data_IF_199874090961
#
_entry.id   IF_199874090961
#
_cell.length_a   1.000
_cell.length_b   1.000
_cell.length_c   1.000
_cell.angle_alpha   90.00
_cell.angle_beta   90.00
_cell.angle_gamma   90.00
#
_symmetry.space_group_name_H-M   'P 1'
#
loop_
_entity.id
_entity.type
_entity.pdbx_description
1 polymer ?
#
# COMPACT_ATOMS: atom_id res chain seq x y z
N UNK A 1 12.01 17.96 -19.52
CA UNK A 1 10.73 17.12 -18.95
C UNK A 1 10.70 17.75 -17.53
N UNK A 2 9.44 18.19 -17.36
CA UNK A 2 9.06 18.95 -16.44
C UNK A 2 9.58 18.39 -14.84
N UNK A 3 9.67 19.24 -13.89
CA UNK A 3 10.42 18.30 -12.60
C UNK A 3 9.35 18.56 -12.25
N UNK A 4 8.76 17.09 -10.98
CA UNK A 4 7.87 16.85 -10.10
C UNK A 4 7.39 17.83 -9.27
N UNK A 5 6.55 18.27 -9.01
CA UNK A 5 6.61 18.85 -7.23
C UNK A 5 6.85 17.86 -6.30
N UNK A 6 6.09 16.28 -6.43
CA UNK A 6 6.22 15.38 -5.30
C UNK A 6 7.08 14.01 -5.80
N UNK A 7 7.74 14.01 -5.02
CA UNK A 7 8.66 12.43 -5.03
C UNK A 7 7.55 11.20 -3.76
N UNK A 8 6.86 10.66 -4.03
CA UNK A 8 6.61 9.55 -3.28
C UNK A 8 7.82 8.29 -2.99
N UNK A 9 8.02 8.14 -1.82
CA UNK A 9 9.15 6.80 -2.12
C UNK A 9 8.47 6.10 -1.43
N UNK A 10 8.41 4.72 -1.75
CA UNK A 10 7.42 3.53 -1.70
C UNK A 10 8.50 2.54 -1.87
N UNK A 11 9.02 2.33 -0.75
CA UNK A 11 9.85 0.81 -0.90
C UNK A 11 9.08 0.01 -0.15
N UNK A 12 8.56 -0.89 -1.22
CA UNK A 12 8.78 -2.71 -0.79
C UNK A 12 8.97 -3.72 -1.47
N UNK A 13 9.28 -4.65 -1.33
CA UNK A 13 9.34 -6.09 -2.15
C UNK A 13 7.82 -6.64 -3.08
N UNK A 14 6.86 -6.00 -2.54
CA UNK A 14 5.60 -6.48 -2.94
C UNK A 14 5.09 -5.18 -3.94
N UNK A 15 3.47 -5.30 -3.95
CA UNK A 15 2.47 -3.87 -4.53
C UNK A 15 2.09 -3.51 -2.83
N UNK A 16 2.55 -3.72 -1.67
CA UNK A 16 1.65 -3.11 -0.57
C UNK A 16 1.84 -1.53 -1.71
N UNK A 17 2.95 -1.13 -0.87
CA UNK A 17 3.47 0.31 -0.83
C UNK A 17 3.02 1.04 -1.82
N UNK A 18 3.32 0.39 -3.33
CA UNK A 18 3.44 1.04 -4.41
C UNK A 18 1.61 1.28 -5.20
N UNK A 19 1.09 0.58 -4.08
CA UNK A 19 -0.40 0.35 -4.75
C UNK A 19 -1.25 1.98 -3.94
N UNK A 20 -0.63 1.76 -2.54
CA UNK A 20 -1.04 2.83 -2.13
C UNK A 20 -0.74 4.20 -2.69
N UNK A 21 0.88 4.41 -3.32
CA UNK A 21 1.56 5.44 -3.75
C UNK A 21 0.59 6.16 -5.04
N UNK A 22 0.21 5.00 -5.50
CA UNK A 22 -0.48 5.38 -7.06
C UNK A 22 -1.89 5.65 -6.92
N UNK A 23 -2.72 5.29 -5.43
CA UNK A 23 -3.93 5.59 -5.56
C UNK A 23 -3.64 7.11 -5.21
N UNK A 24 -2.83 7.73 -4.36
CA UNK A 24 -2.44 9.11 -3.96
C UNK A 24 -2.50 9.72 -4.70
N UNK A 25 -1.04 9.56 -5.72
CA UNK A 25 -0.29 10.20 -6.92
C UNK A 25 -1.73 10.16 -7.99
N UNK A 26 -3.04 9.64 -8.11
CA UNK A 26 -3.48 9.84 -9.24
C UNK A 26 -4.47 10.70 -8.80
N UNK A 27 -5.31 10.95 -7.66
CA UNK A 27 -5.55 11.66 -6.80
C UNK A 27 -5.01 13.30 -7.09
N UNK A 28 -3.67 13.26 -6.77
CA UNK A 28 -2.63 14.64 -6.66
C UNK A 28 -2.87 15.28 -8.30
N UNK A 29 -2.58 14.28 -9.35
CA UNK A 29 -2.85 14.34 -10.43
C UNK A 29 -4.19 15.22 -10.89
N UNK A 30 -5.23 14.50 -10.23
CA UNK A 30 -6.50 15.17 -10.45
C UNK A 30 -6.79 16.66 -9.41
N UNK A 31 -6.26 17.05 -8.96
CA UNK A 31 -5.56 17.99 -7.93
C UNK A 31 -4.77 19.17 -8.67
N UNK A 32 -4.02 18.46 -10.16
CA UNK A 32 -3.12 19.61 -10.70
C UNK A 32 -1.65 19.43 -10.22
N UNK A 33 -1.17 18.48 -9.70
CA UNK A 33 -0.30 18.58 -8.72
C UNK A 33 0.47 17.58 -9.16
N UNK A 34 2.08 17.85 -9.98
CA UNK A 34 2.83 16.50 -10.39
C UNK A 34 3.39 15.72 -10.02
N UNK A 35 3.54 14.67 -9.59
CA UNK A 35 4.47 13.46 -9.29
C UNK A 35 4.40 12.67 -9.75
N UNK A 36 5.33 12.37 -9.08
CA UNK A 36 6.41 10.72 -9.67
C UNK A 36 6.92 9.79 -8.43
N UNK A 37 6.31 8.37 -8.53
CA UNK A 37 6.65 7.50 -7.61
C UNK A 37 8.11 6.96 -7.60
N UNK A 38 8.61 6.71 -6.61
CA UNK A 38 10.50 5.78 -6.25
C UNK A 38 9.60 4.69 -5.59
N UNK A 39 10.35 3.75 -5.92
CA UNK A 39 10.41 1.85 -5.45
C UNK A 39 10.96 1.32 -5.37
N UNK A 40 11.04 0.09 -4.44
CA UNK A 40 11.93 -1.11 -5.33
C UNK A 40 11.11 -2.50 -5.51
N UNK A 41 10.20 -2.25 -5.82
CA UNK A 41 8.72 -3.56 -5.86
C UNK A 41 9.78 -3.99 -7.31
N UNK A 42 9.60 -5.04 -7.91
CA UNK A 42 10.06 -5.47 -9.53
C UNK A 42 9.00 -5.65 -9.86
N UNK A 43 7.22 -4.81 -9.67
CA UNK A 43 6.39 -4.34 -10.48
C UNK A 43 6.21 -3.02 -11.14
N UNK A 44 7.34 -2.60 -10.91
CA UNK A 44 7.29 -0.79 -11.02
C UNK A 44 7.11 -0.74 -12.55
N UNK A 45 8.56 -1.18 -13.30
CA UNK A 45 7.70 -0.91 -14.25
C UNK A 45 6.44 -1.56 -15.63
N UNK A 46 6.02 -2.48 -15.01
CA UNK A 46 4.70 -2.83 -15.48
C UNK A 46 3.36 -2.32 -14.58
N UNK A 47 3.80 -1.43 -13.74
CA UNK A 47 2.65 -0.27 -13.09
C UNK A 47 3.09 1.07 -13.77
N UNK A 48 4.36 1.12 -14.19
CA UNK A 48 4.46 2.14 -15.05
C UNK A 48 3.62 2.41 -16.53
N UNK A 49 3.77 1.03 -16.87
CA UNK A 49 3.28 1.30 -18.63
C UNK A 49 1.17 1.14 -17.93
N UNK A 50 0.49 0.48 -17.21
CA UNK A 50 -0.76 0.00 -16.95
C UNK A 50 -1.39 1.13 -16.36
N UNK A 51 -0.70 2.20 -15.46
CA UNK A 51 -0.97 3.45 -15.17
C UNK A 51 -0.90 4.82 -15.91
N UNK A 52 -0.03 4.40 -17.18
CA UNK A 52 0.80 5.34 -18.01
C UNK A 52 1.33 6.66 -16.73
N UNK A 53 1.59 6.21 -15.78
CA UNK A 53 2.43 7.26 -14.61
C UNK A 53 3.40 7.11 -14.28
N UNK A 54 4.41 8.12 -14.39
CA UNK A 54 5.52 7.68 -13.77
C UNK A 54 6.18 7.70 -12.12
N UNK A 55 6.93 5.75 -12.66
CA UNK A 55 7.28 5.04 -11.45
C UNK A 55 8.27 4.37 -12.09
N UNK A 56 9.47 4.88 -11.00
CA UNK A 56 10.95 4.53 -10.85
C UNK A 56 11.37 3.58 -10.28
N UNK A 57 12.22 2.64 -10.69
CA UNK A 57 12.00 1.29 -9.99
C UNK A 57 13.90 1.42 -9.52
N UNK A 58 14.50 1.37 -8.20
CA UNK A 58 15.62 1.36 -7.28
C UNK A 58 16.06 0.16 -6.74
N UNK A 59 16.72 -0.50 -6.84
CA UNK A 59 16.58 -2.15 -6.75
C UNK A 59 17.26 -2.43 -5.23
N UNK A 60 16.66 -3.34 -4.59
CA UNK A 60 16.58 -3.12 -2.83
C UNK A 60 18.13 -3.05 -1.94
N UNK A 61 18.76 -3.71 -2.87
CA UNK A 61 20.02 -3.73 -2.62
C UNK A 61 21.22 -2.77 -2.86
N UNK A 62 20.37 -1.79 -3.79
CA UNK A 62 20.74 -0.38 -4.12
C UNK A 62 19.81 0.77 -3.31
N UNK A 63 18.74 0.35 -3.03
CA UNK A 63 17.74 1.57 -2.12
C UNK A 63 18.93 2.33 -0.98
N UNK A 64 19.47 2.20 -0.62
CA UNK A 64 20.24 3.51 0.75
C UNK A 64 21.27 3.54 0.26
N UNK A 65 21.61 3.81 -0.76
CA UNK A 65 22.62 4.70 -1.43
C UNK A 65 22.02 5.02 -2.45
N UNK A 66 21.08 4.83 -3.34
CA UNK A 66 20.90 5.37 -4.35
C UNK A 66 19.91 6.26 -5.01
N UNK A 67 18.67 6.31 -3.34
CA UNK A 67 17.48 7.13 -3.27
C UNK A 67 18.05 8.38 -3.24
N UNK A 68 18.89 8.95 -1.93
CA UNK A 68 19.51 10.26 -1.91
C UNK A 68 20.04 10.75 -3.32
N UNK A 69 20.35 10.02 -4.03
CA UNK A 69 21.00 10.51 -5.14
C UNK A 69 20.05 11.06 -6.33
N UNK A 70 19.62 9.81 -6.39
CA UNK A 70 17.70 9.85 -7.24
C UNK A 70 17.12 11.38 -6.94
N UNK A 71 16.36 11.71 -5.23
CA UNK A 71 15.91 12.38 -5.01
C UNK A 71 16.54 13.81 -4.96
N UNK A 72 17.85 14.29 -4.96
CA UNK A 72 18.72 14.74 -5.49
C UNK A 72 18.66 15.44 -7.19
N UNK A 73 18.42 14.11 -7.97
CA UNK A 73 18.63 14.54 -9.21
C UNK A 73 17.57 15.33 -9.87
N UNK A 74 15.99 14.34 -8.98
CA UNK A 74 14.65 15.00 -9.58
C UNK A 74 14.64 16.26 -8.95
N UNK A 75 15.46 17.00 -8.27
CA UNK A 75 15.06 17.84 -7.29
C UNK A 75 13.37 18.15 -7.07
N UNK A 76 12.71 17.07 -5.99
CA UNK A 76 11.15 17.69 -5.96
C UNK A 76 11.38 19.02 -5.06
N UNK A 77 10.00 19.12 -4.85
CA UNK A 77 9.08 20.39 -3.75
C UNK A 77 9.19 19.31 -2.74
N UNK A 78 8.68 18.75 -2.89
CA UNK A 78 8.25 18.07 -1.42
C UNK A 78 8.19 16.33 -1.30
N UNK A 79 8.82 15.68 -0.46
CA UNK A 79 8.36 14.59 -0.64
C UNK A 79 7.02 13.87 0.42
N UNK A 80 7.11 12.65 -0.02
CA UNK A 80 6.32 11.95 0.85
C UNK A 80 6.87 10.25 0.93
N UNK A 81 7.27 9.95 2.29
CA UNK A 81 7.98 8.66 2.75
C UNK A 81 7.17 7.77 3.63
N UNK A 82 6.59 6.62 2.57
CA UNK A 82 6.02 5.54 3.06
C UNK A 82 6.09 4.26 3.40
N UNK A 83 6.93 4.45 4.47
CA UNK A 83 7.69 3.29 4.96
C UNK A 83 7.89 3.17 6.74
N UNK A 84 8.87 3.85 7.53
CA UNK A 84 9.46 4.48 8.19
C UNK A 84 10.14 6.09 8.58
N UNK A 85 9.79 6.43 9.76
CA UNK A 85 10.39 8.10 9.80
C UNK A 85 12.14 7.94 8.74
N UNK A 86 12.88 7.07 9.32
CA UNK A 86 14.37 7.26 9.02
C UNK A 86 14.48 5.97 7.82
N UNK A 87 13.35 5.57 7.23
CA UNK A 87 13.45 5.01 6.32
C UNK A 87 13.98 3.34 6.71
N UNK A 88 13.45 2.29 5.57
CA UNK A 88 13.56 0.67 5.78
C UNK A 88 15.13 0.29 5.91
N UNK A 89 15.75 1.23 5.66
CA UNK A 89 17.42 1.23 5.44
C UNK A 89 18.25 2.06 6.21
N UNK A 90 17.34 3.30 6.60
CA UNK A 90 17.90 4.11 7.08
C UNK A 90 18.90 4.92 6.33
N UNK A 91 17.97 5.15 4.98
CA UNK A 91 18.22 5.96 4.10
C UNK A 91 18.02 7.37 4.83
N UNK A 92 17.96 8.03 5.64
CA UNK A 92 16.88 9.22 5.75
C UNK A 92 17.56 9.17 7.56
N UNK A 93 18.48 8.67 7.71
CA UNK A 93 18.77 8.47 9.34
C UNK A 93 19.56 10.23 9.60
N UNK A 94 20.29 10.90 8.56
CA UNK A 94 20.75 12.07 8.58
C UNK A 94 19.80 12.97 7.74
N UNK A 95 18.66 13.26 8.18
CA UNK A 95 18.13 14.02 7.71
C UNK A 95 17.46 13.86 5.85
N UNK A 96 16.35 14.44 5.48
CA UNK A 96 15.66 14.21 4.44
C UNK A 96 16.24 15.56 3.19
N UNK A 97 16.04 15.36 2.30
CA UNK A 97 16.79 16.41 1.22
C UNK A 97 15.80 17.81 0.71
N UNK A 98 15.02 16.93 0.97
CA UNK A 98 13.77 18.60 1.11
C UNK A 98 12.43 18.11 2.07
N UNK A 99 11.76 18.87 2.22
CA UNK A 99 10.81 18.88 3.52
C UNK A 99 9.77 17.90 3.01
N UNK A 100 9.16 16.99 4.13
CA UNK A 100 8.89 15.48 3.47
C UNK A 100 7.57 15.48 4.64
N UNK A 101 6.32 14.28 3.75
CA UNK A 101 5.78 13.88 4.69
C UNK A 101 5.77 12.47 5.13
N UNK A 102 5.40 12.15 6.60
CA UNK A 102 5.51 10.85 7.07
C UNK A 102 4.33 9.71 6.50
N UNK A 103 3.90 9.02 5.62
CA UNK A 103 2.37 7.98 5.63
C UNK A 103 2.65 6.88 6.51
N UNK A 104 2.41 7.39 7.91
CA UNK A 104 2.04 6.51 9.35
C UNK A 104 0.88 6.00 8.69
N UNK A 105 1.56 4.09 9.14
CA UNK A 105 0.06 3.19 9.03
C UNK A 105 0.49 2.50 10.68
N UNK A 106 -0.24 1.13 10.58
CA UNK A 106 -0.27 0.21 11.67
C UNK A 106 1.52 -0.52 11.45
N UNK A 107 1.53 -0.29 12.56
CA UNK A 107 2.94 -1.15 12.38
C UNK A 107 3.23 -2.30 14.22
N UNK A 108 3.71 -2.98 14.08
CA UNK A 108 4.18 -3.84 15.28
C UNK A 108 5.28 -2.93 16.08
N UNK A 109 4.52 -2.41 17.18
CA UNK A 109 6.06 -1.19 18.14
C UNK A 109 6.97 -2.33 18.89
N UNK A 110 6.86 -3.13 19.38
CA UNK A 110 8.05 -4.28 19.83
C UNK A 110 9.17 -4.23 18.35
N UNK A 111 8.92 -4.91 17.38
CA UNK A 111 9.75 -4.79 16.35
C UNK A 111 9.86 -3.30 15.94
N UNK A 112 9.30 -2.26 15.93
CA UNK A 112 9.71 -1.09 15.52
C UNK A 112 10.72 -0.32 16.04
N UNK A 113 10.87 -0.83 17.47
CA UNK A 113 11.26 -0.16 18.64
C UNK A 113 12.69 -1.16 18.26
N UNK A 114 12.78 -2.62 18.06
CA UNK A 114 14.07 -2.85 18.55
C UNK A 114 14.40 -2.71 17.19
N UNK A 115 14.06 -2.00 16.46
CA UNK A 115 14.46 -2.04 14.72
C UNK A 115 14.87 -0.67 14.56
N UNK A 116 14.49 0.47 15.32
CA UNK A 116 15.05 1.96 15.15
C UNK A 116 15.60 2.06 15.79
N UNK A 117 15.84 1.62 17.08
CA UNK A 117 17.50 1.84 18.33
C UNK A 117 16.46 2.85 18.59
N UNK A 118 16.93 4.53 17.98
CA UNK A 118 16.92 5.66 18.29
C UNK A 118 15.48 6.34 17.86
N UNK A 119 14.50 6.38 18.77
CA UNK A 119 12.71 6.92 18.44
C UNK A 119 13.36 8.62 18.00
N UNK A 120 14.46 9.18 17.71
CA UNK A 120 14.55 10.49 17.29
C UNK A 120 13.93 10.92 16.02
N UNK A 121 13.29 11.16 15.47
CA UNK A 121 12.56 12.07 14.30
C UNK A 121 13.67 12.74 13.19
N UNK A 122 14.11 12.43 11.77
CA UNK A 122 14.79 12.49 11.11
C UNK A 122 14.16 14.49 10.94
N UNK A 123 15.12 15.17 10.70
CA UNK A 123 15.24 16.59 10.04
C UNK A 123 14.63 16.34 8.92
N UNK A 124 13.27 17.71 8.68
CA UNK A 124 12.70 17.56 7.30
C UNK A 124 11.25 17.28 7.24
N UNK A 125 10.93 15.96 8.44
CA UNK A 125 9.26 16.07 8.51
C UNK A 125 8.74 16.91 9.03
N UNK A 126 7.94 17.48 7.89
CA UNK A 126 7.14 18.57 8.32
C UNK A 126 5.59 18.13 8.47
N UNK A 127 4.70 17.21 8.14
CA UNK A 127 3.99 16.35 8.03
C UNK A 127 3.83 14.83 8.31
N UNK A 128 2.73 14.63 9.25
CA UNK A 128 2.51 12.97 9.05
C UNK A 128 0.90 13.08 8.78
N UNK A 129 0.96 12.15 7.78
CA UNK A 129 -0.27 11.55 7.66
C UNK A 129 -0.66 10.24 8.27
N UNK A 130 -1.57 9.95 8.93
CA UNK A 130 -1.83 8.58 9.79
C UNK A 130 -3.12 8.34 8.46
N UNK A 131 -2.70 6.94 7.85
CA UNK A 131 -3.49 6.45 6.82
C UNK A 131 -4.43 5.23 7.55
N UNK A 132 -4.46 4.54 8.68
CA UNK A 132 -5.21 4.21 9.27
C UNK A 132 -4.85 4.50 10.40
N UNK A 133 -5.97 3.84 11.55
CA UNK A 133 -5.91 3.79 13.26
C UNK A 133 -4.48 3.28 13.29
N UNK A 134 -4.06 4.03 14.13
CA UNK A 134 -2.55 3.46 14.55
C UNK A 134 -2.56 2.99 16.52
N UNK A 135 -1.79 2.12 16.92
CA UNK A 135 -1.89 1.87 18.18
C UNK A 135 -1.83 3.24 19.16
N UNK A 136 -1.89 3.31 20.01
CA UNK A 136 -1.88 4.49 21.24
C UNK A 136 -0.10 4.77 21.52
N UNK A 137 0.42 3.65 21.29
CA UNK A 137 2.14 4.08 21.79
C UNK A 137 2.05 4.73 20.63
N UNK A 138 2.25 4.63 18.92
CA UNK A 138 2.42 4.78 18.19
C UNK A 138 1.75 6.93 17.50
N UNK A 139 0.71 7.07 18.77
CA UNK A 139 0.12 8.00 18.48
C UNK A 139 0.79 8.69 20.04
N UNK A 140 0.97 8.49 20.53
CA UNK A 140 1.75 8.94 21.91
C UNK A 140 3.54 9.27 21.17
N UNK A 141 4.20 8.01 20.42
CA UNK A 141 5.04 8.88 19.51
C UNK A 141 5.04 9.86 18.87
N UNK A 142 3.60 10.16 17.65
CA UNK A 142 3.75 11.14 17.40
C UNK A 142 3.45 12.35 17.56
N UNK A 143 2.50 12.68 19.12
CA UNK A 143 2.38 13.74 19.96
C UNK A 143 3.52 14.10 20.12
N UNK A 144 5.10 13.31 20.70
CA UNK A 144 5.67 13.72 20.77
C UNK A 144 6.93 14.79 20.42
N UNK A 145 6.72 13.88 18.62
CA UNK A 145 7.52 14.57 17.57
C UNK A 145 7.00 15.63 17.64
N UNK A 146 5.97 16.29 18.21
CA UNK A 146 5.91 17.62 17.69
C UNK A 146 5.60 18.16 16.08
N UNK A 147 5.44 16.96 15.37
CA UNK A 147 5.32 17.28 13.75
C UNK A 147 3.71 17.19 13.78
N UNK A 148 2.92 18.20 12.96
CA UNK A 148 1.75 18.01 12.44
C UNK A 148 1.16 16.64 11.86
N UNK A 149 -0.14 16.13 12.77
CA UNK A 149 -0.60 15.06 12.23
C UNK A 149 -1.99 14.67 11.68
N UNK A 150 -2.21 14.41 10.51
CA UNK A 150 -3.58 15.09 9.72
C UNK A 150 -4.08 12.85 9.87
N UNK A 151 -5.11 12.65 10.55
CA UNK A 151 -5.62 11.43 10.60
C UNK A 151 -6.60 11.37 9.56
N UNK A 152 -6.48 11.02 8.72
CA UNK A 152 -7.61 10.31 7.17
C UNK A 152 -8.99 9.42 8.06
N UNK A 153 -9.90 10.06 7.57
CA UNK A 153 -11.25 9.25 7.46
C UNK A 153 -11.31 7.86 7.32
N UNK A 154 -10.15 7.15 6.55
CA UNK A 154 -10.06 6.02 6.69
C UNK A 154 -8.90 5.54 5.39
N UNK A 155 -9.41 4.59 5.48
CA UNK A 155 -7.78 4.00 4.95
C UNK A 155 -7.99 4.54 3.02
N UNK A 156 -6.02 4.58 3.00
CA UNK A 156 -6.61 5.02 1.26
C UNK A 156 -6.61 3.72 0.43
N UNK A 157 -7.18 4.21 -0.74
CA UNK A 157 -7.50 2.64 -1.73
C UNK A 157 -7.26 3.00 -2.92
N UNK A 158 -7.00 2.01 -3.54
CA UNK A 158 -6.67 2.06 -5.30
C UNK A 158 -8.21 1.80 -6.14
N UNK A 159 -9.33 2.77 -6.07
CA UNK A 159 -10.05 2.45 -6.36
C UNK A 159 -10.68 2.01 -7.40
N UNK A 160 -11.33 0.67 -7.64
CA UNK A 160 -11.60 -0.36 -8.89
C UNK A 160 -12.00 0.90 -10.13
N UNK A 161 -11.47 0.25 -10.84
CA UNK A 161 -11.80 0.85 -12.59
C UNK A 161 -10.93 2.13 -12.79
N UNK A 162 -9.98 2.55 -11.85
CA UNK A 162 -8.90 3.47 -12.15
C UNK A 162 -8.08 2.78 -13.02
N UNK A 163 -7.68 1.73 -13.02
CA UNK A 163 -6.77 1.21 -13.72
C UNK A 163 -7.47 -0.01 -14.32
N UNK A 164 -7.73 0.53 -15.75
CA UNK A 164 -8.17 -0.44 -16.78
C UNK A 164 -7.31 -1.23 -17.00
N UNK A 165 -7.50 -2.67 -16.64
CA UNK A 165 -7.11 -4.12 -16.98
C UNK A 165 -7.96 -5.21 -17.37
N UNK A 166 -7.90 -5.69 -18.80
CA UNK A 166 -9.20 -6.44 -19.42
C UNK A 166 -8.74 -7.18 -18.50
N UNK A 167 -9.99 -8.31 -17.88
CA UNK A 167 -10.15 -9.44 -17.56
C UNK A 167 -9.89 -11.05 -18.48
N UNK A 168 -9.18 -11.76 -18.01
CA UNK A 168 -9.14 -12.92 -18.67
C UNK A 168 -10.53 -13.55 -19.11
N UNK A 169 -10.46 -14.06 -20.02
CA UNK A 169 -12.17 -14.77 -20.38
C UNK A 169 -12.30 -16.28 -19.87
N UNK A 170 -10.81 -16.60 -18.98
CA UNK A 170 -11.64 -17.91 -18.30
C UNK A 170 -11.68 -17.32 -16.92
N UNK A 171 -11.05 -16.08 -16.50
CA UNK A 171 -11.39 -16.02 -15.22
C UNK A 171 -12.51 -15.32 -14.94
N UNK A 172 -13.40 -14.41 -16.01
CA UNK A 172 -14.89 -14.15 -16.64
C UNK A 172 -15.50 -14.93 -16.49
N UNK A 173 -15.63 -16.13 -17.28
CA UNK A 173 -16.47 -17.30 -16.95
C UNK A 173 -16.17 -17.77 -15.96
N UNK A 174 -15.22 -17.83 -14.63
CA UNK A 174 -15.63 -18.09 -13.70
C UNK A 174 -16.03 -17.15 -12.19
N UNK A 175 -15.97 -16.36 -12.81
CA UNK A 175 -16.79 -14.74 -11.84
C UNK A 175 -17.99 -14.92 -11.98
N UNK A 176 -18.54 -15.34 -13.09
CA UNK A 176 -20.13 -15.24 -14.10
C UNK A 176 -20.67 -16.06 -13.20
N UNK A 177 -20.32 -17.56 -12.76
CA UNK A 177 -20.98 -18.61 -12.09
C UNK A 177 -21.66 -18.09 -11.11
N UNK A 178 -21.49 -17.14 -10.45
CA UNK A 178 -21.75 -16.97 -8.94
C UNK A 178 -21.31 -17.54 -7.62
N UNK A 179 -20.44 -18.45 -8.08
CA UNK A 179 -19.96 -19.61 -6.97
C UNK A 179 -18.34 -19.17 -6.88
N UNK A 180 -17.70 -18.07 -7.33
CA UNK A 180 -16.61 -18.21 -7.75
C UNK A 180 -16.07 -17.72 -6.06
N UNK A 181 -15.43 -18.25 -5.40
CA UNK A 181 -14.23 -17.47 -3.96
C UNK A 181 -12.78 -16.83 -4.57
N UNK A 182 -13.08 -15.85 -4.61
CA UNK A 182 -11.43 -14.96 -4.70
C UNK A 182 -10.48 -15.86 -3.10
N UNK A 183 -9.30 -15.89 -4.26
CA UNK A 183 -8.09 -15.56 -2.73
C UNK A 183 -7.42 -15.15 -3.46
N UNK A 184 -6.85 -13.69 -3.09
CA UNK A 184 -6.02 -12.32 -2.84
C UNK A 184 -5.10 -12.19 -1.83
N UNK A 185 -3.82 -12.73 -2.70
CA UNK A 185 -2.59 -12.91 -2.19
C UNK A 185 -1.71 -12.70 -2.83
N UNK A 186 -0.71 -11.68 -2.52
CA UNK A 186 0.98 -11.86 -2.85
C UNK A 186 1.96 -12.66 -2.21
N UNK A 187 1.97 -13.13 -1.16
CA UNK A 187 2.37 -14.10 -0.02
C UNK A 187 3.27 -15.36 -0.23
N UNK A 188 3.88 -16.08 0.45
CA UNK A 188 4.66 -17.73 -0.25
C UNK A 188 2.64 -18.09 -0.32
N UNK A 189 3.48 -19.31 -0.95
CA UNK A 189 2.62 -20.36 -1.85
C UNK A 189 1.90 -21.24 0.04
N UNK A 190 2.31 -21.29 1.29
CA UNK A 190 1.49 -21.88 2.05
C UNK A 190 0.26 -21.25 2.75
N UNK A 191 0.72 -19.45 2.54
CA UNK A 191 -0.46 -18.61 2.99
C UNK A 191 -1.63 -18.55 2.09
N UNK A 192 -0.95 -18.84 0.75
CA UNK A 192 -2.19 -18.99 -0.49
C UNK A 192 -2.57 -20.52 -0.35
N UNK A 193 -2.50 -21.81 -0.46
CA UNK A 193 -3.01 -22.64 0.40
C UNK A 193 -4.10 -22.54 1.36
N UNK A 194 -3.60 -21.89 2.55
CA UNK A 194 -4.30 -21.54 3.78
C UNK A 194 -5.67 -21.34 3.40
N UNK A 195 -5.21 -19.83 2.43
CA UNK A 195 -6.40 -18.89 2.05
C UNK A 195 -7.66 -20.24 1.39
N UNK A 196 -6.58 -20.42 0.22
CA UNK A 196 -7.42 -21.90 -0.32
C UNK A 196 -8.50 -22.89 0.18
N UNK A 197 -7.83 -23.16 1.51
CA UNK A 197 -8.24 -24.28 2.21
C UNK A 197 -9.76 -23.65 3.22
N UNK A 198 -9.66 -22.61 3.48
CA UNK A 198 -10.59 -21.96 3.65
C UNK A 198 -12.01 -21.24 3.05
N UNK A 199 -11.58 -20.84 1.31
CA UNK A 199 -12.15 -20.47 0.09
C UNK A 199 -13.01 -21.74 -0.41
N UNK A 200 -12.47 -23.26 0.11
CA UNK A 200 -13.24 -24.38 -0.48
C UNK A 200 -14.01 -24.88 0.42
N UNK A 201 -14.18 -24.40 1.44
CA UNK A 201 -15.40 -24.86 2.43
C UNK A 201 -16.51 -24.06 1.86
N UNK A 202 -16.71 -22.92 1.77
CA UNK A 202 -17.49 -22.06 0.89
C UNK A 202 -17.98 -22.11 -0.61
N UNK A 203 -17.26 -21.87 -1.51
CA UNK A 203 -17.10 -22.03 -3.05
C UNK A 203 -16.15 -22.75 -3.77
N UNK A 204 -15.92 -22.34 -4.98
CA UNK A 204 -14.98 -22.74 -5.97
C UNK A 204 -14.06 -21.72 -5.92
N UNK A 205 -12.74 -21.79 -5.17
CA UNK A 205 -11.41 -21.30 -5.17
C UNK A 205 -10.94 -20.87 -6.07
N UNK A 206 -10.69 -19.53 -6.52
CA UNK A 206 -9.54 -19.11 -7.53
C UNK A 206 -8.59 -18.03 -7.02
N UNK A 207 -7.43 -18.30 -7.11
CA UNK A 207 -6.11 -17.57 -6.77
C UNK A 207 -6.31 -16.20 -8.02
N UNK A 208 -6.01 -14.97 -7.09
CA UNK A 208 -5.15 -13.97 -8.33
C UNK A 208 -4.26 -13.68 -7.35
N UNK A 209 -2.91 -13.71 -7.65
CA UNK A 209 -1.43 -13.72 -7.64
C UNK A 209 -0.59 -12.79 -8.20
N UNK A 210 0.46 -12.13 -8.09
CA UNK A 210 1.22 -11.42 -8.77
C UNK A 210 2.48 -11.94 -9.50
N UNK A 211 2.46 -13.08 -8.83
CA UNK A 211 4.10 -14.07 -9.27
C UNK A 211 4.22 -14.90 -10.36
N UNK A 212 3.18 -15.19 -11.50
CA UNK A 212 2.67 -16.23 -12.08
C UNK A 212 2.79 -17.46 -11.75
N UNK A 213 3.27 -17.73 -10.48
CA UNK A 213 3.26 -19.18 -10.25
C UNK A 213 1.45 -19.41 -10.37
N UNK A 214 1.76 -21.05 -11.05
CA UNK A 214 0.33 -21.94 -10.88
C UNK A 214 0.49 -22.50 -9.94
N UNK A 215 -0.38 -22.40 -9.18
CA UNK A 215 -0.99 -23.11 -7.69
C UNK A 215 -1.59 -24.78 -8.44
N UNK A 216 -0.67 -25.45 -8.33
CA UNK A 216 -1.10 -27.16 -8.24
C UNK A 216 -2.72 -27.27 -8.02
N UNK A 217 -4.00 -27.68 -8.78
CA UNK A 217 -5.32 -28.23 -8.35
C UNK A 217 -5.72 -26.80 -8.07
N UNK A 218 -5.74 -25.37 -8.57
CA UNK A 218 -6.10 -24.02 -8.03
C UNK A 218 -5.78 -23.13 -9.05
N UNK A 219 -7.13 -23.03 -10.13
CA UNK A 219 -7.28 -21.73 -11.00
C UNK A 219 -6.60 -20.45 -10.95
N UNK A 220 -5.51 -19.88 -11.15
CA UNK A 220 -4.90 -19.29 -10.89
C UNK A 220 -4.34 -17.89 -11.90
N UNK A 221 -4.39 -16.60 -11.31
CA UNK A 221 -4.21 -15.71 -12.55
C UNK A 221 -3.27 -14.38 -11.97
N UNK A 222 -2.53 -14.43 -13.19
CA UNK A 222 -1.56 -12.70 -12.39
C UNK A 222 -2.70 -11.35 -13.51
N UNK A 223 -3.01 -11.30 -11.88
CA UNK A 223 -4.06 -10.03 -12.24
C UNK A 223 -4.00 -9.02 -11.10
N UNK A 224 -3.96 -7.59 -12.17
CA UNK A 224 -3.86 -6.09 -11.42
C UNK A 224 -4.63 -5.23 -11.80
N UNK A 225 -5.39 -4.49 -10.72
CA UNK A 225 -5.45 -4.54 -9.14
C UNK A 225 -6.76 -5.42 -9.19
N UNK A 226 -6.42 -6.58 -8.03
CA UNK A 226 -7.65 -7.15 -7.70
C UNK A 226 -8.82 -6.63 -7.84
N UNK A 227 -8.46 -5.31 -7.32
CA UNK A 227 -9.93 -4.72 -6.54
C UNK A 227 -10.83 -4.29 -7.54
N UNK A 228 -10.75 -4.59 -9.28
CA UNK A 228 -11.28 -4.61 -10.20
C UNK A 228 -12.49 -5.55 -10.19
N UNK A 229 -12.34 -6.93 -9.37
CA UNK A 229 -12.67 -8.44 -9.47
C UNK A 229 -13.45 -8.28 -8.25
N UNK A 230 -12.80 -8.14 -7.26
CA UNK A 230 -13.67 -8.27 -5.71
C UNK A 230 -15.19 -8.17 -5.85
N UNK A 231 -15.94 -7.52 -6.31
CA UNK A 231 -17.16 -7.31 -6.01
C UNK A 231 -18.46 -8.00 -6.74
N UNK A 232 -17.76 -9.09 -7.84
CA UNK A 232 -17.80 -10.00 -8.41
C UNK A 232 -17.89 -11.09 -7.84
N UNK A 233 -16.95 -11.54 -7.11
CA UNK A 233 -16.95 -12.30 -6.44
C UNK A 233 -18.10 -12.77 -5.66
N UNK A 234 -18.08 -14.21 -5.33
CA UNK A 234 -19.23 -14.65 -4.27
C UNK A 234 -18.84 -14.73 -3.03
N UNK A 235 -17.48 -14.55 -2.63
CA UNK A 235 -16.82 -13.84 -1.55
C UNK A 235 -14.97 -13.66 -1.83
N UNK A 236 -14.58 -13.53 -1.29
CA UNK A 236 -12.91 -12.60 -1.12
C UNK A 236 -12.34 -13.23 -0.13
N UNK A 237 -11.22 -13.97 -0.07
CA UNK A 237 -9.76 -14.49 1.25
C UNK A 237 -9.37 -13.62 0.96
N UNK A 238 -8.53 -13.14 1.81
CA UNK A 238 -7.26 -12.14 2.23
C UNK A 238 -6.58 -12.45 2.97
N UNK A 239 -5.22 -12.56 3.25
CA UNK A 239 -4.50 -11.99 4.41
C UNK A 239 -5.14 -10.63 5.09
N UNK A 240 -4.68 -10.28 6.20
CA UNK A 240 -5.03 -8.85 6.81
C UNK A 240 -4.40 -7.95 6.07
N UNK A 241 -3.42 -7.81 5.29
CA UNK A 241 -2.35 -6.96 5.64
C UNK A 241 -3.35 -5.76 4.84
N UNK A 242 -2.45 -4.53 5.04
CA UNK A 242 -3.20 -3.19 4.32
C UNK A 242 -4.58 -2.94 3.33
N UNK A 243 -3.38 -2.67 2.25
CA UNK A 243 -4.38 -2.92 0.92
C UNK A 243 -5.82 -4.04 0.85
N UNK A 244 -5.56 -5.14 1.16
CA UNK A 244 -6.56 -6.01 1.15
C UNK A 244 -7.56 -5.73 1.81
N UNK A 245 -7.62 -5.16 3.15
CA UNK A 245 -8.39 -4.31 4.02
C UNK A 245 -8.87 -3.05 3.70
N UNK A 246 -7.97 -2.25 2.87
CA UNK A 246 -8.38 -1.29 2.39
C UNK A 246 -9.42 -1.40 0.88
N UNK A 247 -9.38 -2.39 0.21
CA UNK A 247 -9.99 -2.87 -0.93
C UNK A 247 -11.15 -3.19 -0.75
N UNK A 248 -11.67 -4.33 0.74
CA UNK A 248 -12.48 -4.78 1.12
C UNK A 248 -13.67 -4.29 2.12
N UNK A 249 -13.14 -2.78 2.46
CA UNK A 249 -13.76 -1.86 3.54
C UNK A 249 -15.73 -1.87 3.30
N UNK A 250 -16.00 -1.62 2.00
CA UNK A 250 -17.01 -1.39 1.34
C UNK A 250 -17.98 -3.01 1.38
N UNK A 251 -17.17 -4.26 1.36
CA UNK A 251 -17.65 -5.44 0.90
C UNK A 251 -16.97 -6.64 2.20
N UNK A 252 -17.40 -5.77 3.55
CA UNK A 252 -16.85 -6.25 4.40
C UNK A 252 -17.40 -7.79 4.83
N UNK A 253 -18.95 -8.22 4.50
CA UNK A 253 -19.93 -9.17 4.62
C UNK A 253 -19.47 -10.21 3.72
N UNK A 254 -18.49 -9.67 2.08
CA UNK A 254 -18.41 -11.02 1.07
C UNK A 254 -17.02 -10.89 1.72
N UNK A 255 -16.52 -10.85 2.80
CA UNK A 255 -14.66 -11.31 3.14
C UNK A 255 -14.40 -11.69 4.55
N UNK A 256 -13.61 -13.00 3.93
CA UNK A 256 -12.82 -13.05 5.14
C UNK A 256 -11.16 -13.29 4.95
N UNK A 257 -10.62 -12.73 5.89
CA UNK A 257 -9.19 -12.31 6.29
C UNK A 257 -8.59 -13.09 7.20
N UNK A 258 -7.40 -13.20 7.04
CA UNK A 258 -6.26 -13.66 7.80
C UNK A 258 -5.60 -12.66 8.28
N UNK A 259 -5.48 -12.80 9.55
CA UNK A 259 -4.23 -12.24 10.19
C UNK A 259 -2.61 -13.20 10.09
N UNK A 260 -2.08 -12.99 8.97
CA UNK A 260 -0.09 -13.41 9.01
C UNK A 260 0.50 -13.24 9.47
N UNK A 261 1.72 -13.79 10.09
CA UNK A 261 2.27 -13.45 11.06
C UNK A 261 3.13 -12.30 10.13
N UNK A 262 3.53 -11.05 10.82
CA UNK A 262 4.75 -10.06 9.94
C UNK A 262 5.82 -9.40 11.12
N UNK A 263 6.68 -9.30 10.40
CA UNK A 263 7.71 -8.43 11.43
C UNK A 263 7.57 -6.94 11.82
N UNK A 264 6.85 -6.69 11.15
CA UNK A 264 6.40 -4.80 11.25
C UNK A 264 5.28 -4.87 10.95
N UNK A 265 3.78 -5.49 10.54
CA UNK A 265 2.73 -4.97 9.71
C UNK A 265 1.97 -5.86 10.58
N UNK A 266 0.90 -4.90 11.75
CA UNK A 266 0.32 -5.53 12.78
C UNK A 266 -1.04 -5.97 12.17
N UNK A 267 -1.65 -7.25 11.49
CA UNK A 267 -2.02 -7.75 11.14
C UNK A 267 -3.35 -8.00 11.39
N UNK A 268 -3.01 -8.49 13.01
CA UNK A 268 -4.20 -9.10 13.76
C UNK A 268 -4.86 -7.71 14.30
N UNK A 269 -3.92 -7.17 15.09
CA UNK A 269 -4.94 -5.59 15.68
C UNK A 269 -5.61 -4.98 13.84
N UNK A 270 -5.17 -4.97 12.89
CA UNK A 270 -6.25 -4.44 12.01
C UNK A 270 -7.19 -5.15 11.53
N UNK A 271 -7.10 -6.36 11.93
CA UNK A 271 -8.18 -7.55 11.93
C UNK A 271 -9.29 -7.03 12.83
N UNK A 272 -8.39 -6.99 13.98
CA UNK A 272 -9.81 -6.56 15.40
C UNK A 272 -11.02 -5.75 15.39
N UNK A 273 -9.99 -3.94 14.21
CA UNK A 273 -10.23 -3.26 14.31
C UNK A 273 -11.75 -3.09 12.62
N UNK A 274 -12.05 -4.04 12.00
CA UNK A 274 -12.05 -4.13 10.70
C UNK A 274 -13.62 -3.43 10.87
N UNK A 275 -14.32 -3.73 11.01
CA UNK A 275 -15.78 -3.67 11.20
C UNK A 275 -16.39 -2.22 11.55
N UNK A 276 -15.39 -1.47 11.95
CA UNK A 276 -15.81 -0.04 12.53
C UNK A 276 -15.63 0.93 11.03
N UNK A 277 -16.15 2.17 11.02
CA UNK A 277 -16.65 2.88 10.17
C UNK A 277 -15.85 3.15 8.78
N UNK A 278 -16.58 3.02 7.81
CA UNK A 278 -16.14 2.71 6.16
C UNK A 278 -16.10 4.13 5.43
N UNK A 279 -14.41 4.67 5.72
CA UNK A 279 -14.41 5.77 4.39
C UNK A 279 -13.12 5.68 3.82
N UNK A 280 -13.06 6.21 2.64
CA UNK A 280 -12.12 5.89 1.72
C UNK A 280 -11.02 7.07 2.08
N UNK A 281 -10.05 7.19 2.52
CA UNK A 281 -8.97 8.93 3.03
C UNK A 281 -8.39 8.72 1.56
N UNK A 282 -8.57 8.45 0.83
CA UNK A 282 -7.40 8.54 -0.46
C UNK A 282 -7.41 10.36 -1.02
N UNK A 283 -8.39 10.70 -0.99
CA UNK A 283 -8.66 12.29 -1.72
C UNK A 283 -8.28 12.88 -0.66
N UNK A 284 -8.77 12.69 0.73
CA UNK A 284 -8.15 13.57 1.75
C UNK A 284 -6.68 13.57 2.19
N UNK A 285 -6.33 12.39 1.72
CA UNK A 285 -4.67 11.95 1.60
C UNK A 285 -3.64 13.34 0.88
N UNK A 286 -4.59 12.79 -0.78
CA UNK A 286 -3.99 13.30 -1.53
C UNK A 286 -4.00 15.33 -1.20
N UNK A 287 -5.15 15.89 -1.09
CA UNK A 287 -5.86 17.12 -0.30
C UNK A 287 -4.56 17.45 0.86
N UNK A 288 -4.16 16.90 1.97
CA UNK A 288 -3.43 16.49 2.56
C UNK A 288 -1.86 17.25 2.43
N UNK A 289 -1.65 16.38 1.28
CA UNK A 289 -0.53 16.51 0.88
C UNK A 289 -0.14 17.49 -0.08
N UNK A 290 -0.78 18.23 -1.04
CA UNK A 290 -1.41 19.08 -1.99
C UNK A 290 -1.01 20.83 -0.90
N UNK A 291 -2.07 20.29 0.14
CA UNK A 291 -1.94 22.00 1.29
C UNK A 291 -1.24 22.35 1.54
N UNK A 292 0.29 20.92 2.04
CA UNK A 292 1.92 21.55 2.21
C UNK A 292 2.77 22.16 1.26
N UNK A 293 2.15 21.40 0.33
CA UNK A 293 2.98 22.60 -0.72
C UNK A 293 2.90 23.73 -1.79
N UNK A 294 1.84 23.94 -1.18
CA UNK A 294 0.82 25.40 -1.17
C UNK A 294 1.17 26.25 -0.50
N UNK A 295 1.76 25.77 1.04
CA UNK A 295 2.17 26.52 2.21
C UNK A 295 3.82 27.04 2.31
#
# INVERSE_FOLDING_TARGET
>A
MNRPSILYCAPGSGLGHVNRALAVCLELQELGVSAQIVTNSPFAAGLAQLARFPITRIPAERWQADVRHFAAAVQPELMVCDTFPRGMRGEWKDGLPVPAIYMARRLNPEAVSTFLGDPGWPDGIVQVIAAEELSGEHDAALAASKVPVVHLPGRIRLRPGLLPTEIPAELERLLDTGRCCLVVHGGPAAEVAQLAGLARKQGRPVAITPWGERMEGLPSFEYYPAGNLMARAAHVFTGAGYNAMADMMFLSEAHTAVAFPRRFDDQAARLASWRQAVQDGTREAAQAIAAVLAA
#
